data_IF_656356006760
#
_entry.id   IF_656356006760
#
_cell.length_a   1.000
_cell.length_b   1.000
_cell.length_c   1.000
_cell.angle_alpha   90.00
_cell.angle_beta   90.00
_cell.angle_gamma   90.00
#
_symmetry.space_group_name_H-M   'P 1'
#
loop_
_entity.id
_entity.type
_entity.pdbx_description
1 polymer ?
#
# COMPACT_ATOMS: atom_id res chain seq x y z
N UNK A 1 -4.95 14.77 -45.29
CA UNK A 1 -4.23 14.35 -44.05
C UNK A 1 -5.60 13.95 -42.93
N UNK A 2 -5.48 12.57 -42.68
CA UNK A 2 -6.09 12.28 -41.51
C UNK A 2 -6.15 12.92 -40.32
N UNK A 3 -7.85 13.68 -40.02
CA UNK A 3 -7.24 14.09 -39.11
C UNK A 3 -7.31 13.22 -37.37
N UNK A 4 -6.36 13.40 -36.51
CA UNK A 4 -6.13 12.34 -35.13
C UNK A 4 -7.01 12.89 -34.13
N UNK A 5 -7.80 12.57 -33.24
CA UNK A 5 -8.15 12.84 -32.05
C UNK A 5 -6.98 13.34 -31.14
N UNK A 6 -7.09 13.94 -30.62
CA UNK A 6 -6.25 14.72 -29.91
C UNK A 6 -5.89 14.47 -28.46
N UNK A 7 -6.96 13.22 -28.24
CA UNK A 7 -7.28 12.47 -26.46
C UNK A 7 -6.91 11.09 -26.56
N UNK A 8 -7.11 10.39 -27.28
CA UNK A 8 -6.44 9.00 -27.92
C UNK A 8 -5.33 8.87 -28.93
N UNK A 9 -4.95 9.85 -29.67
CA UNK A 9 -4.26 10.40 -30.95
C UNK A 9 -4.32 9.28 -32.28
N UNK A 10 -5.68 8.60 -31.87
CA UNK A 10 -6.55 7.78 -32.94
C UNK A 10 -6.83 8.80 -33.89
N UNK A 11 -6.63 7.87 -35.45
CA UNK A 11 -7.41 8.62 -36.46
C UNK A 11 -8.98 8.64 -36.28
N UNK A 12 -9.18 9.43 -36.67
CA UNK A 12 -10.94 9.58 -36.63
C UNK A 12 -11.61 9.29 -38.11
N UNK A 13 -12.26 8.42 -37.64
CA UNK A 13 -12.33 7.76 -39.68
C UNK A 13 -13.31 8.18 -39.37
N UNK A 14 -14.50 8.85 -38.48
CA UNK A 14 -16.15 8.86 -38.73
C UNK A 14 -16.32 10.57 -38.86
N UNK A 15 -17.26 11.61 -39.82
CA UNK A 15 -17.43 12.82 -39.68
C UNK A 15 -17.65 13.17 -38.30
N UNK A 16 -18.14 12.42 -37.11
CA UNK A 16 -18.17 12.94 -36.05
C UNK A 16 -17.39 13.19 -34.83
N UNK A 17 -16.83 14.28 -35.21
CA UNK A 17 -16.18 14.72 -33.74
C UNK A 17 -16.34 16.07 -33.38
N UNK A 18 -15.55 16.60 -32.27
CA UNK A 18 -15.62 17.67 -31.57
C UNK A 18 -14.67 18.69 -32.14
N UNK A 19 -14.70 19.67 -32.63
CA UNK A 19 -13.90 21.00 -33.05
C UNK A 19 -13.56 21.92 -31.83
N UNK A 20 -12.80 22.10 -31.14
CA UNK A 20 -12.48 23.10 -30.20
C UNK A 20 -12.79 24.47 -30.84
N UNK A 21 -13.65 25.26 -30.57
CA UNK A 21 -14.26 26.77 -30.84
C UNK A 21 -12.73 27.64 -30.45
N UNK A 22 -11.68 27.64 -29.87
CA UNK A 22 -10.42 28.59 -29.72
C UNK A 22 -9.69 28.18 -30.72
N UNK A 23 -9.77 29.83 -31.08
CA UNK A 23 -8.66 29.79 -33.08
C UNK A 23 -7.38 29.12 -32.75
N UNK A 24 -6.59 29.22 -31.32
CA UNK A 24 -5.57 28.72 -30.92
C UNK A 24 -5.36 27.44 -31.04
N UNK A 25 -6.06 26.74 -30.79
CA UNK A 25 -5.91 25.12 -30.35
C UNK A 25 -6.77 24.35 -31.29
N UNK A 26 -7.44 24.82 -32.51
CA UNK A 26 -8.44 24.29 -33.52
C UNK A 26 -7.74 21.99 -33.31
N UNK A 27 -8.05 21.93 -31.96
CA UNK A 27 -7.83 20.33 -31.62
C UNK A 27 -9.10 19.78 -31.70
N UNK A 28 -9.37 18.28 -32.51
CA UNK A 28 -10.18 17.56 -32.72
C UNK A 28 -10.35 16.32 -31.70
N UNK A 29 -11.48 15.65 -31.56
CA UNK A 29 -11.94 15.15 -30.87
C UNK A 29 -13.00 14.04 -30.79
N UNK A 30 -13.05 13.41 -30.89
CA UNK A 30 -13.52 11.57 -31.53
C UNK A 30 -14.55 11.83 -30.20
N UNK A 31 -15.75 11.77 -30.50
CA UNK A 31 -16.78 11.22 -29.19
C UNK A 31 -16.70 10.52 -28.61
N UNK A 32 -16.24 9.31 -29.06
CA UNK A 32 -15.78 8.26 -27.74
C UNK A 32 -15.13 8.68 -26.53
N UNK A 33 -14.07 9.70 -27.38
CA UNK A 33 -13.18 10.23 -26.16
C UNK A 33 -13.75 11.31 -25.08
N UNK A 34 -14.61 12.02 -25.92
CA UNK A 34 -15.83 12.82 -24.91
C UNK A 34 -17.00 12.36 -24.37
N UNK A 35 -17.11 10.99 -24.18
CA UNK A 35 -18.27 9.93 -23.64
C UNK A 35 -19.22 10.55 -24.43
N UNK A 36 -19.74 11.05 -25.42
CA UNK A 36 -20.96 11.81 -25.99
C UNK A 36 -21.53 10.54 -26.74
N UNK A 37 -22.73 10.24 -26.76
CA UNK A 37 -23.09 9.53 -28.18
C UNK A 37 -23.42 9.94 -28.94
N UNK A 38 -23.98 9.29 -30.39
CA UNK A 38 -23.95 9.51 -31.73
C UNK A 38 -25.29 10.25 -31.87
N UNK A 39 -26.04 9.94 -30.99
CA UNK A 39 -27.84 10.51 -31.07
C UNK A 39 -27.53 11.77 -30.83
N UNK A 40 -26.43 12.17 -29.31
CA UNK A 40 -26.72 12.87 -28.80
C UNK A 40 -26.03 14.67 -29.62
N UNK A 41 -25.29 13.92 -30.34
CA UNK A 41 -24.01 14.58 -30.97
C UNK A 41 -24.95 15.21 -32.26
N UNK A 42 -26.24 14.69 -32.75
CA UNK A 42 -26.78 14.65 -33.69
C UNK A 42 -28.02 15.65 -33.56
N UNK A 43 -28.56 15.93 -32.00
CA UNK A 43 -29.63 16.66 -31.41
C UNK A 43 -28.62 17.94 -30.90
N UNK A 44 -27.06 18.13 -30.85
CA UNK A 44 -26.93 19.56 -31.00
C UNK A 44 -27.10 20.50 -32.35
N UNK A 45 -27.23 21.58 -32.07
CA UNK A 45 -27.23 22.72 -32.95
C UNK A 45 -25.81 22.93 -33.28
N UNK A 46 -25.86 23.42 -34.53
CA UNK A 46 -24.44 23.48 -35.20
C UNK A 46 -24.05 24.98 -34.98
N UNK A 47 -24.53 25.57 -34.02
CA UNK A 47 -24.59 26.73 -33.19
C UNK A 47 -23.41 26.64 -32.15
N UNK A 48 -24.13 25.26 -31.08
CA UNK A 48 -23.33 24.72 -29.99
C UNK A 48 -22.27 24.01 -30.64
N UNK A 49 -21.79 23.70 -31.19
CA UNK A 49 -20.72 22.49 -31.98
C UNK A 49 -19.91 23.35 -32.55
N UNK A 50 -20.04 24.88 -33.31
CA UNK A 50 -18.86 25.73 -33.31
C UNK A 50 -18.87 26.30 -32.29
N UNK A 51 -19.29 26.31 -31.09
CA UNK A 51 -19.21 27.28 -29.55
C UNK A 51 -18.58 26.21 -28.44
N UNK A 52 -18.25 25.14 -29.04
CA UNK A 52 -17.51 23.85 -27.68
C UNK A 52 -16.58 23.69 -27.88
N UNK A 53 -15.74 24.34 -26.43
CA UNK A 53 -14.32 24.43 -26.30
C UNK A 53 -14.03 23.17 -25.52
N UNK A 54 -12.71 22.76 -25.94
CA UNK A 54 -11.69 21.42 -25.66
C UNK A 54 -11.83 21.53 -24.26
N UNK A 55 -11.28 20.51 -23.15
CA UNK A 55 -11.49 20.29 -22.13
C UNK A 55 -9.98 20.49 -21.61
N UNK A 56 -9.54 20.75 -22.62
CA UNK A 56 -7.73 21.29 -21.95
C UNK A 56 -7.36 22.97 -22.22
N UNK A 57 -8.82 23.17 -22.98
CA UNK A 57 -9.04 25.02 -23.17
C UNK A 57 -9.59 25.87 -22.18
N UNK A 58 -10.70 24.57 -21.79
CA UNK A 58 -11.65 25.12 -20.30
C UNK A 58 -10.75 24.93 -18.93
N UNK A 59 -9.81 23.99 -19.14
CA UNK A 59 -9.10 24.34 -17.81
C UNK A 59 -8.00 25.32 -17.95
N UNK A 60 -7.99 25.59 -18.96
CA UNK A 60 -6.83 27.10 -18.99
C UNK A 60 -7.67 28.33 -19.12
N UNK A 61 -9.07 28.25 -19.28
CA UNK A 61 -9.56 29.77 -19.18
C UNK A 61 -9.83 30.04 -17.73
N UNK A 62 -9.31 31.17 -17.45
CA UNK A 62 -9.16 32.08 -15.84
C UNK A 62 -10.60 31.63 -15.74
N UNK A 63 -10.84 31.18 -14.40
CA UNK A 63 -12.00 31.02 -13.62
C UNK A 63 -12.79 32.38 -13.38
N UNK A 64 -14.14 32.63 -14.60
CA UNK A 64 -14.73 33.76 -14.93
C UNK A 64 -15.03 33.37 -13.18
N UNK A 65 -14.59 34.77 -12.48
CA UNK A 65 -15.40 34.56 -10.99
C UNK A 65 -16.71 34.49 -11.21
N UNK A 66 -17.31 34.18 -9.77
CA UNK A 66 -18.93 34.01 -9.85
C UNK A 66 -19.80 35.15 -9.88
N UNK A 67 -19.39 35.55 -11.05
CA UNK A 67 -20.36 36.86 -11.61
C UNK A 67 -21.87 36.15 -12.63
N UNK A 68 -21.64 34.95 -12.66
CA UNK A 68 -22.85 34.24 -12.80
C UNK A 68 -23.20 33.45 -12.12
N UNK A 69 -23.18 33.16 -10.68
CA UNK A 69 -24.16 32.63 -9.95
C UNK A 69 -24.98 34.06 -9.64
N UNK A 70 -26.32 33.65 -9.66
CA UNK A 70 -27.45 34.38 -9.57
C UNK A 70 -27.28 34.79 -8.19
N UNK A 71 -27.26 36.07 -8.51
CA UNK A 71 -27.61 36.82 -6.48
C UNK A 71 -29.00 36.42 -6.14
N UNK A 72 -29.03 35.86 -5.10
CA UNK A 72 -30.16 35.00 -4.34
C UNK A 72 -30.98 36.29 -4.29
N UNK A 73 -31.93 36.62 -4.72
CA UNK A 73 -32.92 37.90 -4.61
C UNK A 73 -33.48 37.92 -3.49
N UNK A 74 -32.51 38.42 -2.52
CA UNK A 74 -33.39 38.31 -1.35
C UNK A 74 -34.94 38.72 -1.69
N UNK A 75 -35.79 38.55 -0.91
CA UNK A 75 -37.27 38.73 -0.96
C UNK A 75 -37.47 39.60 0.47
N UNK A 76 -37.34 40.64 0.41
CA UNK A 76 -37.14 41.59 1.27
C UNK A 76 -38.77 41.82 1.65
N UNK A 77 -39.46 41.02 2.84
CA UNK A 77 -39.98 41.43 3.30
C UNK A 77 -39.99 41.37 4.87
N UNK A 78 -39.56 42.02 5.45
CA UNK A 78 -39.42 42.47 7.00
C UNK A 78 -38.54 43.80 7.59
N UNK A 79 -39.64 44.88 8.06
CA UNK A 79 -38.86 45.56 8.91
C UNK A 79 -37.87 45.59 9.92
N UNK A 80 -36.83 46.58 9.01
CA UNK A 80 -35.58 46.96 9.89
C UNK A 80 -35.17 47.99 11.11
N UNK A 81 -35.48 47.19 12.32
CA UNK A 81 -35.14 47.85 13.42
C UNK A 81 -33.76 48.38 13.35
N UNK A 82 -33.10 49.74 13.54
CA UNK A 82 -31.83 49.84 13.06
C UNK A 82 -31.03 49.62 14.93
N UNK A 83 -29.99 48.32 14.47
CA UNK A 83 -29.20 48.32 15.22
C UNK A 83 -27.57 48.38 14.82
N UNK A 84 -26.81 49.25 15.29
CA UNK A 84 -25.28 49.51 14.91
C UNK A 84 -24.65 48.13 14.61
N UNK A 85 -24.10 48.42 13.21
CA UNK A 85 -23.06 47.59 12.63
C UNK A 85 -21.80 47.28 12.69
N UNK A 86 -21.37 47.07 13.98
CA UNK A 86 -19.98 46.60 13.86
C UNK A 86 -19.69 44.81 13.95
N UNK A 87 -18.51 44.62 13.35
CA UNK A 87 -18.28 42.92 13.31
C UNK A 87 -19.02 42.20 11.93
N UNK A 88 -19.35 42.42 10.85
CA UNK A 88 -18.86 41.49 9.65
C UNK A 88 -17.33 41.79 9.04
N UNK A 89 -16.34 41.32 9.29
CA UNK A 89 -15.48 41.03 8.50
C UNK A 89 -15.30 40.72 7.37
N UNK A 90 -15.48 41.55 6.32
CA UNK A 90 -15.45 42.01 5.00
C UNK A 90 -13.92 41.82 4.07
N UNK A 91 -13.07 41.56 5.16
CA UNK A 91 -11.76 41.51 4.15
C UNK A 91 -11.47 39.68 4.03
N UNK A 92 -12.33 39.23 3.18
CA UNK A 92 -12.12 38.35 2.39
C UNK A 92 -12.43 38.64 0.75
N UNK A 93 -11.65 39.23 0.60
CA UNK A 93 -11.72 39.17 -1.07
C UNK A 93 -11.87 41.14 -1.64
N UNK A 94 -10.32 41.76 -1.52
CA UNK A 94 -10.22 42.71 -1.91
C UNK A 94 -9.57 42.51 -3.12
N UNK A 95 -10.58 42.99 -4.11
CA UNK A 95 -9.64 43.13 -5.37
C UNK A 95 -9.01 44.45 -5.25
N UNK A 96 -7.51 43.80 -4.92
CA UNK A 96 -6.26 44.63 -5.18
C UNK A 96 -6.36 44.46 -6.32
N UNK A 97 -6.82 46.19 -7.07
CA UNK A 97 -6.16 45.93 -8.46
C UNK A 97 -4.92 46.15 -8.25
N UNK A 98 -3.95 45.07 -8.99
CA UNK A 98 -2.95 44.84 -8.39
C UNK A 98 -2.12 45.95 -9.64
N UNK A 99 -1.67 47.14 -9.44
CA UNK A 99 -0.92 48.09 -10.40
C UNK A 99 0.07 46.71 -11.11
N UNK A 100 0.16 46.63 -12.45
CA UNK A 100 0.93 45.50 -12.98
C UNK A 100 2.39 45.66 -12.59
N UNK A 101 2.84 45.23 -11.25
CA UNK A 101 4.27 44.96 -11.06
C UNK A 101 4.70 44.15 -11.86
N UNK A 102 5.94 44.81 -12.67
CA UNK A 102 6.54 43.69 -13.68
C UNK A 102 7.28 42.29 -12.77
N UNK A 103 5.94 41.63 -12.22
CA UNK A 103 6.82 40.27 -11.81
C UNK A 103 7.18 39.66 -13.00
N UNK A 104 8.23 39.42 -12.71
CA UNK A 104 9.41 38.94 -13.94
C UNK A 104 9.06 37.32 -14.18
N UNK A 105 8.77 37.68 -15.43
CA UNK A 105 8.38 36.28 -16.63
C UNK A 105 9.07 35.52 -16.30
N UNK A 106 10.16 35.24 -15.92
CA UNK A 106 11.11 34.46 -15.59
C UNK A 106 11.57 33.51 -14.66
N UNK A 107 10.57 33.89 -13.84
CA UNK A 107 10.15 32.96 -12.44
C UNK A 107 9.12 31.99 -12.48
N UNK A 108 8.32 32.10 -13.59
CA UNK A 108 6.87 31.72 -13.67
C UNK A 108 7.10 30.83 -14.60
N UNK A 109 8.35 30.71 -15.34
CA UNK A 109 8.89 29.86 -16.74
C UNK A 109 9.56 29.10 -16.06
N UNK A 110 10.45 29.40 -15.03
CA UNK A 110 11.53 28.33 -14.02
C UNK A 110 10.85 27.75 -13.63
N UNK A 111 9.47 27.99 -13.01
CA UNK A 111 9.03 26.92 -11.99
C UNK A 111 7.93 26.40 -12.91
N UNK A 112 7.63 26.38 -14.13
CA UNK A 112 7.15 25.68 -15.18
C UNK A 112 8.31 24.82 -15.86
N UNK A 113 8.92 25.01 -15.69
CA UNK A 113 10.21 23.73 -16.14
C UNK A 113 10.49 22.83 -14.69
N UNK A 114 11.11 22.91 -14.01
CA UNK A 114 10.63 22.30 -12.82
C UNK A 114 9.68 21.23 -12.44
N UNK A 115 8.56 21.83 -12.31
CA UNK A 115 7.36 20.84 -12.70
C UNK A 115 7.28 20.03 -13.74
N UNK A 116 7.79 20.65 -14.97
CA UNK A 116 7.77 19.50 -16.07
C UNK A 116 8.72 18.53 -15.81
N UNK A 117 9.99 18.85 -15.23
CA UNK A 117 10.93 17.85 -15.07
C UNK A 117 10.15 16.63 -13.84
N UNK A 118 10.24 17.45 -12.76
CA UNK A 118 9.08 16.34 -11.13
C UNK A 118 8.11 15.56 -12.11
N UNK A 119 7.53 15.95 -13.30
CA UNK A 119 6.42 15.40 -13.48
C UNK A 119 6.54 14.02 -14.66
N UNK A 120 7.71 14.56 -14.98
CA UNK A 120 8.91 12.96 -15.68
C UNK A 120 9.59 12.31 -14.89
N UNK A 121 10.46 12.20 -13.75
CA UNK A 121 10.89 11.90 -12.84
C UNK A 121 9.86 11.20 -12.15
N UNK A 122 8.30 11.35 -11.95
CA UNK A 122 7.14 10.48 -11.09
C UNK A 122 6.96 9.21 -12.34
N UNK A 123 6.94 9.97 -13.74
CA UNK A 123 6.44 9.04 -15.03
C UNK A 123 7.79 7.36 -15.04
N UNK A 124 9.09 8.37 -15.21
CA UNK A 124 9.65 7.45 -14.99
C UNK A 124 10.08 6.55 -13.88
N UNK A 125 9.91 6.90 -12.72
CA UNK A 125 9.65 6.35 -11.47
C UNK A 125 8.74 5.29 -11.13
N UNK A 126 7.56 5.53 -11.98
CA UNK A 126 6.22 4.39 -12.39
C UNK A 126 6.62 3.40 -12.57
N UNK A 127 7.25 3.69 -14.40
CA UNK A 127 7.34 2.81 -15.14
C UNK A 127 8.73 1.43 -14.34
N UNK A 128 9.86 2.30 -13.88
CA UNK A 128 10.81 1.35 -12.85
C UNK A 128 9.49 0.38 -12.14
N UNK A 129 8.66 0.76 -11.26
CA UNK A 129 8.22 0.41 -10.44
C UNK A 129 7.13 -1.25 -11.16
N UNK A 130 6.03 -0.83 -12.38
CA UNK A 130 6.08 -1.57 -13.00
C UNK A 130 6.54 -2.72 -13.26
N UNK A 131 8.02 -2.58 -13.72
CA UNK A 131 8.81 -3.37 -14.42
C UNK A 131 9.53 -4.31 -13.19
N UNK A 132 9.87 -3.54 -11.69
CA UNK A 132 10.00 -4.91 -10.74
C UNK A 132 9.01 -5.39 -10.53
N UNK A 133 7.18 -5.11 -10.33
CA UNK A 133 6.67 -5.53 -10.35
C UNK A 133 5.93 -7.09 -11.02
N UNK A 134 6.17 -6.31 -12.27
CA UNK A 134 6.51 -7.41 -13.80
C UNK A 134 7.84 -8.33 -13.40
N UNK A 135 8.94 -8.44 -12.88
CA UNK A 135 9.96 -9.00 -12.89
C UNK A 135 9.34 -9.85 -11.44
N UNK A 136 9.13 -9.42 -10.44
CA UNK A 136 8.55 -10.04 -9.08
C UNK A 136 7.55 -10.94 -9.36
N UNK A 137 6.49 -10.46 -10.48
CA UNK A 137 5.60 -11.66 -10.88
C UNK A 137 6.15 -12.96 -11.85
N UNK A 138 6.96 -12.52 -12.05
CA UNK A 138 7.76 -13.54 -13.00
C UNK A 138 8.58 -14.67 -12.20
N UNK A 139 9.35 -14.43 -11.22
CA UNK A 139 10.23 -14.91 -10.24
C UNK A 139 8.87 -15.71 -9.76
N UNK A 140 7.90 -15.06 -9.20
CA UNK A 140 6.53 -16.36 -8.52
C UNK A 140 6.28 -17.14 -9.50
N UNK A 141 6.11 -16.77 -10.82
CA UNK A 141 5.71 -18.06 -11.81
C UNK A 141 6.43 -18.65 -11.94
N UNK A 142 8.08 -19.09 -11.67
CA UNK A 142 8.66 -19.60 -11.76
C UNK A 142 9.12 -20.60 -10.59
N UNK A 143 8.98 -19.83 -9.13
CA UNK A 143 9.08 -20.94 -8.18
C UNK A 143 7.84 -22.10 -7.69
N UNK A 144 6.77 -21.01 -8.43
CA UNK A 144 5.44 -21.90 -8.44
C UNK A 144 5.38 -23.50 -9.93
N UNK A 145 6.10 -23.07 -10.65
CA UNK A 145 6.78 -24.34 -11.78
C UNK A 145 7.78 -25.07 -11.09
N UNK A 146 8.61 -24.60 -10.08
CA UNK A 146 9.69 -25.47 -9.48
C UNK A 146 8.77 -26.25 -8.10
N UNK A 147 8.34 -25.61 -7.50
CA UNK A 147 7.30 -26.22 -6.60
C UNK A 147 6.33 -27.50 -6.97
N UNK A 148 5.57 -26.88 -8.35
CA UNK A 148 5.01 -28.00 -9.20
C UNK A 148 5.82 -29.37 -9.87
N UNK A 149 7.18 -29.41 -10.32
CA UNK A 149 8.34 -30.04 -10.59
C UNK A 149 8.54 -31.00 -9.30
N UNK A 150 8.65 -30.30 -7.89
CA UNK A 150 8.99 -30.92 -6.38
C UNK A 150 8.17 -32.23 -6.42
N UNK A 151 7.11 -31.45 -6.46
CA UNK A 151 5.73 -32.51 -6.04
C UNK A 151 5.54 -32.99 -6.96
N UNK A 152 6.06 -33.46 -8.35
CA UNK A 152 5.83 -34.51 -9.20
C UNK A 152 7.11 -35.48 -8.91
N UNK A 153 8.25 -34.84 -8.22
CA UNK A 153 9.08 -36.06 -8.11
C UNK A 153 8.70 -36.77 -6.64
N UNK A 154 8.22 -35.77 -5.71
CA UNK A 154 7.91 -36.40 -4.48
C UNK A 154 6.57 -37.55 -4.54
N UNK A 155 5.58 -37.67 -5.45
CA UNK A 155 4.92 -38.45 -5.87
C UNK A 155 5.44 -39.72 -6.77
N UNK A 156 6.28 -39.52 -7.45
CA UNK A 156 7.05 -40.48 -8.09
C UNK A 156 7.96 -41.66 -7.08
N UNK A 157 8.33 -40.82 -6.10
CA UNK A 157 9.08 -41.38 -4.47
C UNK A 157 8.46 -42.55 -4.01
N UNK A 158 7.18 -41.49 -3.94
CA UNK A 158 6.13 -42.00 -3.07
C UNK A 158 5.61 -43.83 -4.04
N UNK A 159 5.41 -43.25 -4.59
CA UNK A 159 5.04 -44.38 -5.85
C UNK A 159 6.21 -45.85 -5.39
N UNK A 160 7.28 -45.66 -5.81
CA UNK A 160 8.46 -46.49 -6.00
C UNK A 160 9.11 -47.10 -4.42
N UNK A 161 8.56 -46.39 -3.02
CA UNK A 161 8.61 -46.08 -1.67
C UNK A 161 7.56 -47.82 -1.84
N UNK A 162 6.42 -47.53 -1.96
CA UNK A 162 5.21 -48.52 -2.03
C UNK A 162 4.97 -49.66 -2.82
N UNK A 163 5.59 -49.71 -3.92
CA UNK A 163 5.85 -50.88 -4.76
C UNK A 163 7.15 -51.38 -3.98
N UNK A 164 8.29 -50.87 -3.69
CA UNK A 164 9.47 -51.47 -2.67
C UNK A 164 8.75 -52.26 -1.57
N UNK A 165 7.35 -51.45 -0.32
CA UNK A 165 7.02 -51.89 0.35
C UNK A 165 6.57 -53.32 0.22
N UNK A 166 5.02 -53.73 -1.20
CA UNK A 166 4.88 -54.51 -1.37
C UNK A 166 5.73 -55.76 -2.21
N UNK A 167 6.77 -55.37 -2.57
CA UNK A 167 7.23 -56.28 -3.05
C UNK A 167 8.09 -57.08 -1.67
N UNK A 168 8.49 -56.83 -0.53
CA UNK A 168 9.25 -56.95 0.67
C UNK A 168 7.68 -58.35 1.24
N UNK A 169 6.80 -57.07 1.10
CA UNK A 169 6.03 -57.96 2.03
C UNK A 169 5.83 -59.65 1.34
N UNK A 170 5.90 -60.02 -0.03
CA UNK A 170 5.99 -60.99 -0.98
C UNK A 170 7.25 -62.08 -0.60
N UNK A 171 8.39 -61.43 -0.30
CA UNK A 171 9.38 -62.27 -0.25
C UNK A 171 8.86 -62.65 1.33
N UNK A 172 9.09 -62.21 2.54
CA UNK A 172 8.97 -62.14 3.98
C UNK A 172 7.65 -63.89 3.79
N UNK A 173 6.70 -63.44 2.99
CA UNK A 173 5.83 -64.53 2.76
C UNK A 173 6.55 -66.30 2.46
N UNK A 174 7.11 -65.92 1.63
CA UNK A 174 7.51 -66.91 0.88
C UNK A 174 8.80 -67.50 1.81
N UNK A 175 9.46 -67.41 2.77
CA UNK A 175 10.58 -67.99 3.92
C UNK A 175 9.79 -68.92 4.71
N UNK A 176 8.30 -68.39 5.08
CA UNK A 176 7.53 -68.77 5.67
C UNK A 176 7.35 -70.26 5.15
N UNK A 177 7.18 -70.76 4.20
CA UNK A 177 6.53 -72.03 3.89
C UNK A 177 7.80 -72.87 3.44
N UNK A 178 8.51 -73.01 3.48
CA UNK A 178 9.87 -74.04 3.17
C UNK A 178 10.51 -74.62 4.84
N UNK A 179 10.17 -74.01 5.82
CA UNK A 179 10.58 -74.59 7.06
C UNK A 179 9.54 -75.74 7.98
N UNK A 180 8.64 -76.62 6.96
CA UNK A 180 8.12 -77.49 7.53
C UNK A 180 8.15 -79.08 7.07
N UNK A 181 8.96 -79.08 6.30
CA UNK A 181 9.30 -81.02 6.51
C UNK A 181 11.10 -80.85 7.14
N UNK A 182 11.08 -81.87 7.92
CA UNK A 182 12.10 -83.16 8.76
C UNK A 182 12.64 -82.11 9.83
N UNK A 183 11.71 -82.15 11.09
CA UNK A 183 12.72 -82.53 12.24
C UNK A 183 12.72 -84.27 12.81
N UNK A 184 13.55 -85.04 12.72
CA UNK A 184 13.89 -86.22 14.12
C UNK A 184 14.36 -85.66 15.20
N UNK A 185 14.05 -86.47 15.95
CA UNK A 185 14.37 -86.00 17.58
C UNK A 185 15.86 -86.27 18.02
N UNK A 186 16.23 -85.20 17.95
CA UNK A 186 17.74 -85.61 18.64
C UNK A 186 18.37 -85.02 19.92
N UNK A 187 18.56 -85.99 21.18
CA UNK A 187 18.57 -85.48 22.40
C UNK A 187 19.79 -84.51 22.90
N UNK A 188 19.21 -83.85 23.63
CA UNK A 188 19.72 -83.06 25.22
C UNK A 188 21.21 -83.85 25.18
N UNK A 189 22.50 -82.90 25.10
CA UNK A 189 23.50 -82.75 26.48
C UNK A 189 24.46 -81.79 25.98
N UNK A 190 24.88 -80.99 27.01
CA UNK A 190 25.69 -80.13 27.06
C UNK A 190 26.26 -79.56 26.26
N UNK A 191 26.75 -77.79 26.58
CA UNK A 191 27.86 -77.90 26.95
C UNK A 191 28.12 -76.07 27.21
N UNK A 192 27.73 -75.33 28.19
CA UNK A 192 28.22 -74.04 28.70
C UNK A 192 29.99 -73.79 28.21
N UNK A 193 29.71 -72.74 27.48
CA UNK A 193 31.13 -72.34 27.51
C UNK A 193 31.38 -70.77 27.21
N UNK A 194 31.66 -69.53 27.30
CA UNK A 194 32.46 -68.36 27.31
C UNK A 194 33.32 -67.89 26.27
N UNK A 195 33.03 -67.04 25.65
CA UNK A 195 34.18 -66.15 25.23
C UNK A 195 33.16 -64.74 25.00
N UNK A 196 33.71 -63.52 25.83
CA UNK A 196 34.12 -62.08 25.19
C UNK A 196 35.98 -61.88 24.13
N UNK A 197 35.69 -61.47 23.46
CA UNK A 197 36.31 -60.10 23.02
C UNK A 197 36.24 -59.65 21.51
N UNK A 198 36.94 -58.75 21.15
CA UNK A 198 36.56 -57.92 20.05
C UNK A 198 37.57 -58.11 18.91
N UNK A 199 37.25 -57.35 17.87
CA UNK A 199 37.83 -57.69 16.69
C UNK A 199 37.86 -55.74 15.72
N UNK A 200 39.37 -55.40 15.71
CA UNK A 200 39.66 -54.25 15.26
C UNK A 200 39.65 -54.44 13.50
N UNK A 201 39.43 -53.17 13.04
CA UNK A 201 40.14 -52.89 11.68
C UNK A 201 40.14 -53.60 10.67
N UNK A 202 40.03 -54.08 9.50
CA UNK A 202 40.94 -53.74 7.84
C UNK A 202 40.27 -52.76 7.18
N UNK A 203 41.41 -52.20 7.29
CA UNK A 203 41.43 -51.20 5.33
C UNK A 203 41.33 -52.03 4.31
N UNK A 204 40.81 -51.87 3.41
CA UNK A 204 41.45 -52.03 2.14
C UNK A 204 40.76 -50.55 0.78
N UNK A 205 41.90 -50.27 1.05
CA UNK A 205 42.38 -49.24 -0.44
C UNK A 205 41.74 -50.35 -2.07
N UNK A 206 41.46 -49.60 -2.78
CA UNK A 206 41.33 -48.28 -4.00
C UNK A 206 41.39 -48.91 -5.28
N UNK A 207 40.50 -47.64 -5.73
CA UNK A 207 40.72 -47.36 -7.15
C UNK A 207 39.82 -46.95 -8.09
N UNK A 208 39.43 -45.50 -8.54
CA UNK A 208 39.54 -44.96 -9.48
C UNK A 208 38.30 -45.22 -10.29
N UNK A 209 37.48 -44.05 -10.70
CA UNK A 209 37.39 -43.00 -11.98
C UNK A 209 36.88 -41.43 -11.70
N UNK A 210 37.50 -40.71 -11.59
CA UNK A 210 37.09 -39.37 -12.76
C UNK A 210 35.70 -38.23 -11.90
N UNK A 211 36.14 -37.34 -11.22
CA UNK A 211 35.27 -36.08 -11.16
C UNK A 211 36.01 -35.03 -11.75
N UNK A 212 35.00 -34.33 -12.58
CA UNK A 212 35.68 -32.94 -13.01
C UNK A 212 35.33 -32.02 -12.52
N UNK A 213 36.52 -30.92 -11.88
CA UNK A 213 36.57 -29.66 -11.57
C UNK A 213 35.10 -28.65 -12.42
N UNK A 214 34.61 -27.50 -11.06
CA UNK A 214 34.79 -26.33 -11.48
C UNK A 214 34.08 -25.84 -10.10
N UNK A 215 35.02 -25.35 -9.03
CA UNK A 215 36.02 -24.33 -8.94
C UNK A 215 34.93 -23.18 -8.71
N UNK A 216 34.80 -22.39 -7.46
CA UNK A 216 35.26 -21.02 -7.05
C UNK A 216 35.06 -21.38 -5.82
N UNK A 217 35.85 -20.31 -5.23
CA UNK A 217 35.87 -19.96 -3.51
C UNK A 217 34.99 -19.07 -3.42
N UNK A 218 34.47 -18.40 -1.86
CA UNK A 218 35.57 -17.55 -1.66
C UNK A 218 34.95 -17.80 0.25
N UNK A 219 35.72 -17.68 1.07
CA UNK A 219 35.72 -17.44 2.59
C UNK A 219 36.15 -16.28 3.03
N UNK A 220 35.90 -15.58 3.95
CA UNK A 220 36.98 -14.76 5.42
C UNK A 220 35.74 -14.11 6.19
N UNK A 221 36.22 -14.24 7.26
CA UNK A 221 35.88 -13.68 8.34
C UNK A 221 36.03 -12.14 9.26
N UNK A 222 35.25 -11.56 9.90
CA UNK A 222 34.81 -11.17 11.35
C UNK A 222 36.47 -9.90 11.26
N UNK A 223 35.91 -8.48 11.46
CA UNK A 223 36.53 -7.64 12.66
C UNK A 223 35.64 -6.93 12.87
N UNK A 224 36.05 -6.00 14.10
CA UNK A 224 34.75 -5.52 14.71
C UNK A 224 36.32 -4.32 15.26
N UNK A 225 35.93 -2.81 14.75
CA UNK A 225 36.41 -1.59 15.68
C UNK A 225 35.66 -0.34 15.71
N UNK A 226 35.63 0.05 16.80
CA UNK A 226 35.15 1.99 16.54
C UNK A 226 36.55 2.77 17.30
N UNK A 227 36.96 3.82 17.28
CA UNK A 227 36.20 5.09 17.72
C UNK A 227 36.14 6.36 16.94
N UNK A 228 35.33 7.02 17.21
CA UNK A 228 35.23 8.34 17.04
C UNK A 228 36.31 9.57 16.71
N UNK A 229 36.31 10.69 16.23
CA UNK A 229 36.41 11.90 16.88
C UNK A 229 36.11 13.07 15.76
N UNK A 230 35.06 14.05 15.88
CA UNK A 230 35.07 15.70 15.25
C UNK A 230 36.17 15.96 15.04
N UNK A 231 36.17 16.99 13.20
CA UNK A 231 36.41 18.15 13.48
C UNK A 231 36.37 18.59 12.82
N UNK A 232 35.62 20.14 12.73
CA UNK A 232 35.62 20.79 11.65
C UNK A 232 36.60 21.71 10.89
N UNK A 233 36.73 22.10 9.60
CA UNK A 233 37.51 23.35 9.24
C UNK A 233 36.76 23.66 7.64
N UNK A 234 36.15 25.23 7.75
CA UNK A 234 35.78 26.18 7.29
C UNK A 234 36.82 26.70 5.95
N UNK A 235 36.28 27.20 5.16
CA UNK A 235 36.73 28.42 3.87
C UNK A 235 37.15 27.69 2.80
N UNK A 236 36.40 28.81 1.75
CA UNK A 236 37.18 29.78 0.62
C UNK A 236 38.24 29.13 -0.13
N UNK A 237 37.73 28.97 -1.37
CA UNK A 237 38.58 29.82 -2.66
C UNK A 237 38.15 29.60 -3.88
N UNK A 238 37.46 30.54 -4.80
CA UNK A 238 37.47 30.19 -6.15
C UNK A 238 38.93 31.04 -6.72
N UNK A 239 39.16 30.19 -8.00
CA UNK A 239 39.31 31.32 -9.17
C UNK A 239 39.05 30.76 -10.05
N UNK A 240 38.43 31.30 -10.79
CA UNK A 240 38.54 31.42 -12.19
C UNK A 240 39.04 31.38 -13.48
N UNK A 241 38.32 30.80 -14.74
CA UNK A 241 39.23 30.77 -16.38
C UNK A 241 39.77 29.52 -17.10
N UNK A 242 38.78 29.22 -17.55
CA UNK A 242 39.33 29.13 -19.11
C UNK A 242 39.79 27.31 -19.86
N UNK A 243 38.65 27.18 -20.68
CA UNK A 243 38.63 26.17 -21.80
C UNK A 243 39.43 24.87 -21.99
N UNK A 244 38.84 23.71 -21.92
CA UNK A 244 39.12 22.89 -23.38
C UNK A 244 38.28 22.07 -23.84
N UNK A 245 38.39 21.95 -24.97
CA UNK A 245 37.41 20.73 -25.57
C UNK A 245 37.94 19.43 -25.20
N UNK A 246 37.80 18.54 -24.35
CA UNK A 246 38.07 17.26 -24.21
C UNK A 246 37.10 16.54 -24.76
N UNK A 247 36.75 15.21 -25.83
CA UNK A 247 35.63 14.40 -25.61
C UNK A 247 36.27 12.97 -24.83
N UNK A 248 35.97 13.24 -23.67
CA UNK A 248 36.50 12.10 -22.56
C UNK A 248 35.10 11.09 -22.08
N UNK A 249 35.47 10.06 -22.69
CA UNK A 249 34.66 8.96 -22.21
C UNK A 249 34.11 8.11 -20.92
N UNK A 250 34.01 9.47 -20.03
CA UNK A 250 33.98 8.96 -18.41
C UNK A 250 32.51 8.64 -18.52
N UNK A 251 33.34 7.12 -18.09
CA UNK A 251 32.16 6.30 -17.33
C UNK A 251 31.74 6.82 -15.75
N UNK A 252 30.78 7.77 -15.88
CA UNK A 252 30.05 8.25 -14.39
C UNK A 252 29.89 6.85 -13.67
N UNK A 253 30.02 6.27 -13.18
CA UNK A 253 29.01 5.19 -12.07
C UNK A 253 27.97 6.42 -11.38
N UNK A 254 27.34 6.30 -12.22
CA UNK A 254 26.05 7.35 -11.67
C UNK A 254 24.93 6.12 -10.52
N UNK A 255 25.91 6.26 -9.09
CA UNK A 255 25.05 5.47 -8.03
C UNK A 255 23.50 6.02 -8.54
N UNK A 256 22.66 4.91 -7.93
CA UNK A 256 20.93 5.25 -7.43
C UNK A 256 21.05 6.12 -6.03
N UNK A 257 20.48 7.38 -6.33
CA UNK A 257 20.42 8.16 -5.04
C UNK A 257 18.54 7.90 -4.71
N UNK A 258 18.24 7.41 -3.86
CA UNK A 258 16.93 6.86 -3.63
C UNK A 258 16.41 8.16 -3.25
N UNK A 259 15.63 8.63 -3.90
CA UNK A 259 14.43 9.91 -3.51
C UNK A 259 13.17 9.43 -3.14
N UNK A 260 13.22 9.36 -1.36
CA UNK A 260 12.00 9.19 -0.62
C UNK A 260 11.16 10.08 -1.20
N UNK A 261 9.89 9.63 -1.57
CA UNK A 261 8.72 10.56 -1.38
C UNK A 261 8.62 11.19 0.39
N UNK A 262 8.93 12.21 -0.22
CA UNK A 262 9.08 13.25 1.57
C UNK A 262 8.00 13.34 1.71
N UNK A 263 6.80 12.03 2.20
CA UNK A 263 5.38 12.38 2.76
C UNK A 263 5.50 13.38 3.91
N UNK A 264 5.16 14.53 4.07
CA UNK A 264 5.12 15.49 4.87
C UNK A 264 4.67 14.69 6.35
N UNK A 265 4.89 13.88 6.94
CA UNK A 265 5.20 13.26 8.10
C UNK A 265 4.46 14.66 9.11
N UNK A 266 3.23 14.91 8.89
CA UNK A 266 3.12 15.84 10.49
C UNK A 266 4.12 15.41 11.51
N UNK A 267 5.31 16.19 11.48
CA UNK A 267 5.85 15.80 12.87
C UNK A 267 5.32 15.81 13.70
N UNK A 268 5.02 14.36 14.38
CA UNK A 268 4.56 14.28 15.22
C UNK A 268 4.86 15.08 16.29
N UNK A 269 4.19 16.26 16.92
CA UNK A 269 4.33 17.35 17.81
C UNK A 269 4.71 16.30 18.85
N UNK A 270 6.22 16.16 19.55
CA UNK A 270 6.65 15.70 20.71
C UNK A 270 5.65 16.26 21.98
N UNK A 271 4.74 15.97 22.25
CA UNK A 271 3.88 15.49 23.56
C UNK A 271 4.34 14.86 24.39
N UNK A 272 5.10 15.54 25.36
CA UNK A 272 5.83 15.23 26.49
C UNK A 272 4.39 14.04 27.12
N UNK A 273 4.98 13.26 27.39
CA UNK A 273 3.80 12.36 28.23
C UNK A 273 4.49 12.20 29.91
N UNK A 274 3.53 12.83 31.00
CA UNK A 274 3.71 13.06 32.31
C UNK A 274 4.08 11.03 32.70
N UNK A 275 4.91 11.32 33.77
CA UNK A 275 5.33 9.62 34.04
C UNK A 275 4.88 9.83 35.71
N UNK A 276 4.69 10.82 36.06
CA UNK A 276 4.50 10.95 37.81
C UNK A 276 3.56 10.09 38.46
N UNK A 277 3.47 9.32 39.32
CA UNK A 277 2.41 8.54 40.03
C UNK A 277 1.97 8.75 40.83
N UNK A 278 2.92 9.72 41.73
CA UNK A 278 2.53 10.36 43.03
C UNK A 278 1.68 11.52 43.45
N UNK A 279 1.35 12.15 42.24
CA UNK A 279 0.61 13.30 42.24
C UNK A 279 -1.18 13.16 42.63
N UNK A 280 -1.14 12.95 43.99
CA UNK A 280 -3.08 12.95 44.14
C UNK A 280 -4.14 14.29 44.08
N UNK A 281 -3.34 14.82 43.51
CA UNK A 281 -4.44 16.19 43.16
C UNK A 281 -4.93 16.31 42.19
N UNK A 282 -3.77 15.79 40.69
CA UNK A 282 -4.72 15.82 39.86
C UNK A 282 -4.16 14.07 39.20
N UNK A 283 -5.45 13.92 38.77
CA UNK A 283 -6.04 12.57 37.97
C UNK A 283 -5.87 12.41 36.47
N UNK A 284 -4.59 12.49 35.59
CA UNK A 284 -4.81 11.96 34.12
C UNK A 284 -6.12 11.20 33.84
N UNK A 285 -6.59 11.20 32.48
CA UNK A 285 -7.55 10.03 32.06
C UNK A 285 -6.83 9.48 31.20
N UNK A 286 -7.09 8.73 30.81
CA UNK A 286 -6.25 7.22 30.45
C UNK A 286 -6.98 7.54 28.63
N UNK A 287 -5.89 7.23 27.80
CA UNK A 287 -6.00 7.84 26.59
C UNK A 287 -6.79 6.54 26.02
N UNK A 288 -8.06 6.86 25.48
CA UNK A 288 -9.18 6.10 24.92
C UNK A 288 -9.27 5.93 23.48
N UNK A 289 -8.65 4.95 22.81
CA UNK A 289 -9.34 4.08 20.94
C UNK A 289 -10.20 3.65 20.90
N UNK A 290 -11.06 4.30 19.74
CA UNK A 290 -12.02 3.98 19.38
C UNK A 290 -12.07 2.89 18.04
N UNK A 291 -12.92 1.57 18.35
CA UNK A 291 -12.93 0.72 17.26
C UNK A 291 -14.30 0.67 16.77
N UNK A 292 -14.48 0.62 15.65
CA UNK A 292 -15.83 0.76 14.92
C UNK A 292 -15.95 -0.92 14.30
N UNK A 293 -16.97 -1.36 14.93
CA UNK A 293 -17.40 -2.76 14.99
C UNK A 293 -19.20 -2.92 13.97
N UNK A 294 -18.62 -3.99 12.46
CA UNK A 294 -19.89 -3.56 12.34
C UNK A 294 -20.49 -5.25 11.32
N UNK A 295 -21.91 -5.01 11.13
CA UNK A 295 -22.69 -7.11 10.47
C UNK A 295 -22.97 -7.29 11.54
N UNK A 296 -23.12 -7.21 12.53
CA UNK A 296 -23.57 -7.44 13.95
C UNK A 296 -24.98 -8.08 13.76
N UNK A 297 -25.35 -9.04 14.22
CA UNK A 297 -27.10 -8.80 14.49
C UNK A 297 -28.12 -8.07 14.42
N UNK A 298 -29.12 -7.65 13.96
CA UNK A 298 -29.52 -6.47 14.19
C UNK A 298 -30.26 -5.82 15.67
N UNK A 299 -30.40 -7.14 16.15
CA UNK A 299 -31.14 -7.40 17.59
C UNK A 299 -29.69 -7.49 18.83
N UNK A 300 -28.25 -7.67 18.27
CA UNK A 300 -27.45 -6.90 19.29
C UNK A 300 -27.44 -5.69 19.62
N UNK A 301 -27.47 -5.94 21.69
CA UNK A 301 -27.68 -4.80 22.26
C UNK A 301 -25.69 -4.12 22.50
N UNK A 302 -26.04 -3.12 23.57
CA UNK A 302 -24.78 -2.47 24.10
C UNK A 302 -24.42 -3.77 24.97
N UNK A 303 -25.12 -4.02 25.83
CA UNK A 303 -25.02 -4.72 27.09
C UNK A 303 -24.05 -5.63 26.35
N UNK A 304 -24.73 -6.69 25.47
CA UNK A 304 -24.06 -8.17 24.76
C UNK A 304 -22.60 -7.75 24.09
N UNK A 305 -22.19 -6.40 23.46
CA UNK A 305 -21.39 -6.00 23.17
C UNK A 305 -20.06 -5.87 24.39
N UNK A 306 -20.92 -5.30 25.08
CA UNK A 306 -19.78 -4.87 26.58
C UNK A 306 -19.69 -6.09 27.32
N UNK A 307 -20.32 -7.14 27.38
CA UNK A 307 -20.26 -8.10 27.86
C UNK A 307 -19.31 -9.35 27.53
N UNK A 308 -19.51 -9.28 25.76
CA UNK A 308 -18.32 -9.99 25.15
C UNK A 308 -17.31 -8.97 25.53
N UNK A 309 -16.65 -8.09 25.05
CA UNK A 309 -15.23 -7.43 25.89
C UNK A 309 -15.01 -7.74 27.02
N UNK A 310 -15.72 -7.69 27.70
CA UNK A 310 -15.51 -7.63 29.38
C UNK A 310 -14.93 -9.38 29.58
N UNK A 311 -15.71 -10.35 29.18
CA UNK A 311 -14.74 -11.40 29.01
C UNK A 311 -13.71 -11.81 28.33
N UNK A 312 -13.59 -11.08 27.22
CA UNK A 312 -11.75 -11.31 26.84
C UNK A 312 -10.72 -10.76 27.68
N UNK A 313 -11.64 -9.44 28.06
CA UNK A 313 -10.46 -8.08 28.92
C UNK A 313 -10.14 -8.19 30.22
N UNK A 314 -11.39 -8.56 31.07
CA UNK A 314 -11.96 -8.08 32.39
C UNK A 314 -12.85 -7.88 32.88
N UNK A 315 -13.05 -7.61 33.92
CA UNK A 315 -14.25 -6.81 34.46
C UNK A 315 -13.99 -5.73 34.82
N UNK A 316 -12.72 -5.09 35.27
CA UNK A 316 -12.59 -3.62 35.55
C UNK A 316 -12.23 -2.66 34.87
N UNK A 317 -13.06 -2.99 33.40
CA UNK A 317 -12.75 -2.19 32.03
C UNK A 317 -13.63 -1.11 32.45
N UNK A 318 -13.44 0.19 32.01
CA UNK A 318 -14.48 1.18 32.26
C UNK A 318 -14.77 1.10 30.40
N UNK A 319 -15.68 0.90 29.44
CA UNK A 319 -15.76 1.04 28.36
C UNK A 319 -16.82 1.80 27.98
N UNK A 320 -16.79 2.22 27.00
CA UNK A 320 -17.73 2.84 26.60
C UNK A 320 -18.79 2.82 25.04
N UNK A 321 -19.41 1.84 24.91
CA UNK A 321 -19.63 1.62 23.88
C UNK A 321 -21.27 2.13 23.30
N UNK A 322 -21.39 2.53 22.21
CA UNK A 322 -22.19 3.33 21.34
C UNK A 322 -22.67 2.70 20.25
N UNK A 323 -24.26 2.30 20.15
CA UNK A 323 -24.68 1.48 19.30
C UNK A 323 -24.79 2.84 18.21
N UNK A 324 -24.70 2.99 16.60
CA UNK A 324 -23.98 4.45 15.81
C UNK A 324 -26.14 3.74 14.88
N UNK A 325 -26.47 5.17 15.02
CA UNK A 325 -28.25 5.14 14.33
C UNK A 325 -28.18 5.39 13.17
N UNK A 326 -27.70 4.54 11.82
CA UNK A 326 -27.90 4.93 10.53
C UNK A 326 -29.01 5.75 9.90
N UNK A 327 -28.38 6.01 9.00
CA UNK A 327 -29.37 6.96 8.08
C UNK A 327 -30.86 6.07 7.29
N UNK A 328 -30.37 5.24 7.09
CA UNK A 328 -31.22 4.26 6.31
C UNK A 328 -30.93 3.15 6.77
N UNK A 329 -32.06 2.50 7.12
CA UNK A 329 -32.32 0.90 7.63
C UNK A 329 -31.40 -0.19 6.82
N UNK A 330 -30.83 -0.40 7.76
CA UNK A 330 -29.88 -1.83 7.10
C UNK A 330 -30.18 -2.80 8.02
N UNK A 331 -30.31 -4.34 7.36
CA UNK A 331 -29.94 -5.28 7.66
C UNK A 331 -29.05 -5.70 8.92
N UNK A 332 -28.43 -4.93 9.53
CA UNK A 332 -27.01 -5.33 10.91
C UNK A 332 -26.81 -3.60 11.78
N UNK A 333 -26.36 -4.49 13.01
CA UNK A 333 -26.27 -3.26 13.19
C UNK A 333 -24.87 -3.14 13.82
N UNK A 334 -24.44 -1.48 14.17
CA UNK A 334 -22.58 -1.31 14.14
C UNK A 334 -22.14 -0.28 15.48
N UNK A 335 -21.32 -0.45 16.07
CA UNK A 335 -21.14 0.03 17.27
C UNK A 335 -19.57 0.57 17.10
N UNK A 336 -19.67 1.72 18.24
CA UNK A 336 -18.19 2.24 18.14
C UNK A 336 -18.15 2.10 19.35
N UNK A 337 -16.66 1.19 19.94
CA UNK A 337 -16.04 0.98 21.19
C UNK A 337 -14.94 1.70 21.50
N UNK A 338 -15.13 2.74 22.41
CA UNK A 338 -14.37 3.18 23.02
C UNK A 338 -13.83 2.39 24.06
N UNK A 339 -12.33 2.20 23.79
CA UNK A 339 -11.33 1.34 25.35
C UNK A 339 -9.73 1.93 25.38
N UNK A 340 -9.57 1.67 26.42
CA UNK A 340 -7.45 1.70 26.91
C UNK A 340 -7.31 1.96 25.63
N UNK A 341 -5.83 1.91 25.26
CA UNK A 341 -5.31 2.19 24.23
C UNK A 341 -4.15 0.81 24.93
N UNK A 342 -4.24 0.26 26.18
CA UNK A 342 -3.69 -0.77 26.85
C UNK A 342 -4.25 -2.13 25.69
N UNK A 343 -5.42 -1.70 26.06
CA UNK A 343 -6.41 -3.18 25.01
C UNK A 343 -6.46 -3.29 23.98
N UNK A 344 -6.37 -2.45 23.40
CA UNK A 344 -6.20 -1.63 22.13
C UNK A 344 -5.93 -3.20 21.20
N UNK A 345 -4.94 -3.28 20.87
CA UNK A 345 -4.10 -4.18 20.18
C UNK A 345 -4.75 -5.87 19.93
N UNK A 346 -5.12 -5.97 21.70
CA UNK A 346 -5.56 -7.48 21.99
C UNK A 346 -7.29 -7.61 21.11
N UNK A 347 -8.20 -6.65 21.25
CA UNK A 347 -9.30 -6.13 20.82
C UNK A 347 -9.19 -6.18 19.45
N UNK A 348 -8.60 -5.97 18.56
CA UNK A 348 -8.05 -5.56 16.86
C UNK A 348 -7.90 -6.89 16.58
N UNK A 349 -7.67 -7.90 16.93
CA UNK A 349 -7.30 -9.01 16.77
C UNK A 349 -8.80 -10.00 15.89
N UNK A 350 -8.84 -10.59 14.95
CA UNK A 350 -9.73 -11.28 14.15
C UNK A 350 -10.24 -12.03 15.34
N UNK A 351 -9.79 -13.12 15.65
CA UNK A 351 -10.10 -13.85 16.51
C UNK A 351 -10.69 -13.80 17.59
N UNK A 352 -11.16 -12.41 17.94
CA UNK A 352 -12.24 -11.92 19.22
C UNK A 352 -13.29 -11.81 18.76
N UNK A 353 -13.69 -11.28 17.47
CA UNK A 353 -15.04 -11.07 16.74
C UNK A 353 -15.85 -12.28 16.43
N UNK A 354 -16.96 -12.52 16.70
CA UNK A 354 -17.79 -13.39 15.73
C UNK A 354 -17.89 -13.43 14.32
N UNK A 355 -17.88 -14.94 13.29
CA UNK A 355 -17.68 -14.68 12.43
C UNK A 355 -18.76 -13.95 11.25
N UNK A 356 -17.87 -13.30 10.45
CA UNK A 356 -18.60 -12.55 9.48
C UNK A 356 -19.02 -10.57 10.10
N UNK A 357 -18.60 -10.74 11.62
CA UNK A 357 -18.20 -9.33 12.11
C UNK A 357 -16.97 -8.62 11.45
N UNK A 358 -17.07 -7.48 10.70
CA UNK A 358 -16.21 -6.54 10.54
C UNK A 358 -16.22 -5.54 11.50
N UNK A 359 -14.76 -5.09 11.68
CA UNK A 359 -14.19 -3.93 12.85
C UNK A 359 -13.09 -2.97 11.81
N UNK A 360 -12.65 -2.28 12.68
CA UNK A 360 -11.35 -1.14 11.81
C UNK A 360 -11.30 -0.09 12.94
N UNK A 361 -10.15 0.24 12.93
CA UNK A 361 -10.05 2.08 13.31
C UNK A 361 -10.79 3.31 14.00
N UNK A 362 -11.50 3.18 14.54
CA UNK A 362 -12.65 4.14 14.17
C UNK A 362 -11.90 5.64 14.25
N UNK A 363 -11.62 6.29 13.12
CA UNK A 363 -10.95 7.17 12.69
C UNK A 363 -11.77 8.43 12.95
N UNK A 364 -11.85 9.37 14.16
CA UNK A 364 -12.36 10.88 14.13
C UNK A 364 -12.41 12.02 13.07
N UNK A 365 -13.59 11.95 12.45
CA UNK A 365 -13.26 12.59 11.41
C UNK A 365 -13.76 13.72 11.94
N UNK A 366 -13.28 14.72 11.92
CA UNK A 366 -13.43 16.03 13.20
C UNK A 366 -15.22 16.67 12.43
N UNK A 367 -15.92 16.27 13.03
CA UNK A 367 -17.26 16.58 12.30
C UNK A 367 -17.04 18.09 12.97
N UNK A 368 -17.24 19.65 11.96
CA UNK A 368 -17.48 20.45 12.04
C UNK A 368 -18.50 20.69 13.64
N UNK A 369 -17.59 21.37 14.48
CA UNK A 369 -18.27 21.39 15.68
C UNK A 369 -20.05 22.02 15.10
N UNK A 370 -21.16 21.44 15.07
CA UNK A 370 -22.62 21.66 14.83
C UNK A 370 -22.48 22.65 15.94
N UNK A 371 -22.57 24.11 14.94
CA UNK A 371 -22.61 25.39 15.78
C UNK A 371 -24.44 24.92 16.15
N UNK A 372 -24.30 24.90 17.70
CA UNK A 372 -25.94 25.01 18.12
C UNK A 372 -26.40 26.02 17.63
N UNK A 373 -27.28 26.79 16.95
CA UNK A 373 -28.20 27.57 16.67
C UNK A 373 -29.19 27.23 17.69
N UNK A 374 -29.30 27.71 19.18
CA UNK A 374 -30.47 27.59 19.93
C UNK A 374 -31.66 28.16 19.38
N UNK A 375 -32.69 27.27 19.93
CA UNK A 375 -33.82 27.17 19.87
C UNK A 375 -34.27 28.73 20.75
#
# INVERSE_FOLDING_TARGET
MASECSACCSPILDNFFMECSNDKCIKRYDLKCLNIMPSAFNAYTLAYKKKWVCPDCICLMPKCGNMETPLRKDITDLTITTTPQNNVNTQRGSQAQFSPVMMDRDVDAALLVELKQFRSDIIARLDSQANAITQLQYQFSQTKNDLDNLVKIITVIENKVTQSQSHQVLIDHQVITEEATTISPITFAEAVSLNAKPTQHKQIASSQKTAKKNNVNTSVAIKSTLPSTSKNVAKDSVPHMLSEQGEDEETAQGGWTTVQNKKLNRVSKNVGIGKNTELKAIQATERKKHLHVWRLHPETTEEAVTNHIKSICGQDITLKVQKIKHKTDRDYASFVIGVPERMYDDLNKPEIWPVNAEFNEWIWFRKQPETNFNK
#
